data_IF_750847961559
#
_entry.id   IF_750847961559
#
_cell.length_a   1.000
_cell.length_b   1.000
_cell.length_c   1.000
_cell.angle_alpha   90.00
_cell.angle_beta   90.00
_cell.angle_gamma   90.00
#
_symmetry.space_group_name_H-M   'P 1'
#
loop_
_entity.id
_entity.type
_entity.pdbx_description
1 polymer ?
#
# COMPACT_ATOMS: atom_id res chain seq x y z
N UNK A 1 -5.63 39.18 30.45
CA UNK A 1 -6.45 38.17 31.40
C UNK A 1 -6.59 36.87 30.24
N UNK A 2 -6.28 35.71 31.31
CA UNK A 2 -6.24 34.24 29.98
C UNK A 2 -7.50 34.34 29.72
N UNK A 3 -7.87 33.56 28.73
CA UNK A 3 -9.64 33.15 28.55
C UNK A 3 -9.59 31.90 28.95
N UNK A 4 -10.82 31.86 29.84
CA UNK A 4 -10.90 30.39 30.45
C UNK A 4 -11.51 29.34 29.38
N UNK A 5 -10.32 28.05 29.17
CA UNK A 5 -10.62 27.58 28.14
C UNK A 5 -11.89 26.54 28.81
N UNK A 6 -13.28 25.90 28.03
CA UNK A 6 -14.17 25.58 28.24
C UNK A 6 -13.81 23.99 28.43
N UNK A 7 -14.00 23.92 29.78
CA UNK A 7 -13.56 21.98 29.78
C UNK A 7 -14.05 20.98 28.70
N UNK A 8 -15.66 21.58 28.04
CA UNK A 8 -16.02 20.50 26.72
C UNK A 8 -15.16 20.67 26.01
N UNK A 9 -14.38 21.78 25.72
CA UNK A 9 -13.34 21.80 24.50
C UNK A 9 -12.30 21.19 24.62
N UNK A 10 -11.73 20.91 25.65
CA UNK A 10 -10.31 19.82 26.08
C UNK A 10 -10.89 18.66 25.95
N UNK A 11 -12.03 17.88 26.73
CA UNK A 11 -12.85 16.51 26.35
C UNK A 11 -12.68 16.22 24.69
N UNK A 12 -13.07 17.21 24.42
CA UNK A 12 -13.41 16.63 23.07
C UNK A 12 -12.30 16.96 21.83
N UNK A 13 -11.03 17.74 22.09
CA UNK A 13 -9.78 17.77 21.61
C UNK A 13 -9.05 16.26 22.05
N UNK A 14 -9.44 16.01 23.27
CA UNK A 14 -8.11 14.45 23.49
C UNK A 14 -9.19 13.72 23.31
N UNK A 15 -10.85 13.43 23.04
CA UNK A 15 -11.30 12.47 22.52
C UNK A 15 -11.22 12.23 20.48
N UNK A 16 -10.94 13.54 19.76
CA UNK A 16 -10.58 13.70 18.91
C UNK A 16 -9.30 12.71 18.68
N UNK A 17 -8.10 13.25 19.20
CA UNK A 17 -6.70 13.04 19.02
C UNK A 17 -6.69 11.64 18.95
N UNK A 18 -7.24 10.68 20.36
CA UNK A 18 -7.55 9.54 20.43
C UNK A 18 -8.72 9.14 19.33
N UNK A 19 -9.06 9.14 18.70
CA UNK A 19 -10.01 9.00 17.61
C UNK A 19 -8.93 8.51 16.81
N UNK A 20 -8.18 9.24 16.03
CA UNK A 20 -7.16 9.55 15.14
C UNK A 20 -6.01 8.73 15.02
N UNK A 21 -5.69 9.02 16.50
CA UNK A 21 -4.99 8.12 16.67
C UNK A 21 -4.76 6.08 16.61
N UNK A 22 -6.24 6.00 16.93
CA UNK A 22 -6.69 4.86 16.81
C UNK A 22 -6.84 4.40 15.10
N UNK A 23 -7.60 5.48 14.48
CA UNK A 23 -7.61 5.02 13.14
C UNK A 23 -6.61 5.05 12.37
N UNK A 24 -5.50 5.89 12.70
CA UNK A 24 -3.91 5.72 12.17
C UNK A 24 -3.42 4.38 11.82
N UNK A 25 -3.68 3.86 13.67
CA UNK A 25 -3.09 2.41 13.77
C UNK A 25 -3.47 1.03 13.15
N UNK A 26 -5.08 1.41 12.75
CA UNK A 26 -5.85 0.71 12.22
C UNK A 26 -6.15 0.55 10.63
N UNK A 27 -5.44 1.88 10.27
CA UNK A 27 -5.20 2.24 8.67
C UNK A 27 -3.49 1.83 8.60
N UNK A 28 -2.54 1.72 9.67
CA UNK A 28 -1.71 1.27 9.03
C UNK A 28 -1.53 -0.20 8.95
N UNK A 29 -2.22 -1.44 10.40
CA UNK A 29 -2.47 -2.23 10.00
C UNK A 29 -3.23 -2.96 8.91
N UNK A 30 -4.10 -2.40 8.48
CA UNK A 30 -4.75 -2.75 7.17
C UNK A 30 -4.28 -2.26 5.69
N UNK A 31 -3.65 -1.39 5.91
CA UNK A 31 -2.44 -1.41 4.66
C UNK A 31 -1.47 -1.64 4.55
N UNK A 32 -0.51 -2.14 5.55
CA UNK A 32 0.31 -2.74 5.46
C UNK A 32 0.42 -3.91 4.12
N UNK A 33 -0.64 -4.91 4.45
CA UNK A 33 -0.31 -6.09 3.54
C UNK A 33 -0.34 -5.69 1.99
N UNK A 34 -0.94 -4.40 1.56
CA UNK A 34 -1.10 -3.89 0.35
C UNK A 34 0.51 -3.39 0.27
N UNK A 35 0.90 -2.50 0.91
CA UNK A 35 1.81 -1.99 0.96
C UNK A 35 3.09 -2.76 0.56
N UNK A 36 3.02 -4.06 1.35
CA UNK A 36 4.19 -5.22 1.03
C UNK A 36 3.50 -5.66 -0.22
N UNK A 37 2.57 -6.07 -0.70
CA UNK A 37 2.36 -6.69 -2.29
C UNK A 37 2.75 -5.80 -3.08
N UNK A 38 2.59 -4.08 -3.23
CA UNK A 38 3.10 -3.51 -4.01
C UNK A 38 4.98 -3.44 -4.01
N UNK A 39 5.25 -3.19 -2.94
CA UNK A 39 6.34 -3.32 -2.88
C UNK A 39 7.31 -4.57 -3.17
N UNK A 40 6.77 -5.85 -3.22
CA UNK A 40 7.19 -7.18 -3.86
C UNK A 40 7.07 -7.27 -5.24
N UNK A 41 5.82 -6.62 -5.70
CA UNK A 41 6.16 -7.15 -7.38
C UNK A 41 7.70 -6.29 -8.03
N UNK A 42 7.75 -5.40 -7.59
CA UNK A 42 9.23 -4.93 -8.14
C UNK A 42 10.36 -5.65 -7.69
N UNK A 43 10.03 -6.82 -6.82
CA UNK A 43 11.85 -7.28 -5.98
C UNK A 43 11.77 -9.01 -7.12
N UNK A 44 12.66 -9.10 -6.96
CA UNK A 44 13.00 -10.33 -7.86
C UNK A 44 14.44 -11.09 -7.36
N UNK A 45 14.42 -12.37 -7.79
CA UNK A 45 15.48 -13.25 -7.30
C UNK A 45 15.02 -13.54 -5.87
N UNK A 46 16.32 -13.85 -5.28
CA UNK A 46 16.47 -13.54 -3.63
C UNK A 46 15.78 -12.70 -2.58
N UNK A 47 15.25 -11.44 -3.19
CA UNK A 47 14.64 -10.31 -2.41
C UNK A 47 13.40 -11.50 -2.13
N UNK A 48 12.61 -11.91 -2.30
CA UNK A 48 11.47 -12.11 -1.63
C UNK A 48 11.38 -12.64 -0.85
N UNK A 49 12.56 -13.38 -0.38
CA UNK A 49 12.27 -14.60 0.65
C UNK A 49 12.99 -13.84 2.17
N UNK A 50 13.50 -12.24 2.10
CA UNK A 50 13.84 -11.64 2.70
C UNK A 50 12.60 -11.00 3.51
N UNK A 51 12.47 -11.23 4.94
CA UNK A 51 11.11 -9.86 5.59
C UNK A 51 11.89 -8.30 5.29
N UNK A 52 11.89 -7.68 4.64
CA UNK A 52 12.52 -6.52 3.97
C UNK A 52 11.44 -5.53 3.78
N UNK A 53 10.86 -4.21 4.42
CA UNK A 53 9.94 -3.07 4.30
C UNK A 53 10.12 -2.34 2.89
N UNK A 54 12.02 -2.66 2.69
CA UNK A 54 12.00 -1.73 1.10
C UNK A 54 12.52 -2.30 0.17
N UNK A 55 12.54 -2.16 -0.98
CA UNK A 55 12.86 -2.63 -2.32
C UNK A 55 14.47 -1.88 -2.07
N UNK A 56 15.54 -3.21 -2.31
CA UNK A 56 16.75 -2.33 -2.41
C UNK A 56 17.03 -1.87 -4.07
N UNK A 57 16.42 -3.11 -5.02
CA UNK A 57 16.48 -2.29 -6.15
C UNK A 57 14.75 -1.86 -6.77
N UNK A 58 14.41 -1.01 -7.63
CA UNK A 58 13.55 -1.19 -8.00
C UNK A 58 13.60 -1.65 -9.78
N UNK A 59 13.07 -2.57 -9.56
CA UNK A 59 13.15 -3.78 -10.78
C UNK A 59 11.32 -3.92 -11.82
N UNK A 60 11.71 -3.39 -12.54
CA UNK A 60 10.20 -3.47 -13.63
C UNK A 60 9.74 -4.56 -14.59
N UNK A 61 11.26 -5.53 -14.52
CA UNK A 61 11.43 -6.85 -15.47
C UNK A 61 10.14 -7.58 -15.58
N UNK A 62 9.50 -7.57 -14.18
CA UNK A 62 8.29 -8.82 -13.54
C UNK A 62 7.01 -8.07 -14.65
N UNK A 63 7.04 -6.45 -14.96
CA UNK A 63 5.81 -5.55 -15.20
C UNK A 63 6.00 -6.04 -16.77
N UNK A 64 7.50 -5.74 -17.86
CA UNK A 64 7.69 -5.94 -18.58
C UNK A 64 7.27 -7.04 -19.35
N UNK A 65 7.29 -8.54 -18.62
CA UNK A 65 7.63 -9.70 -18.96
C UNK A 65 5.83 -10.21 -19.14
N UNK A 66 5.20 -8.99 -18.18
CA UNK A 66 3.37 -10.01 -18.31
C UNK A 66 3.26 -9.48 -19.91
N UNK A 67 3.25 -8.08 -20.16
CA UNK A 67 3.10 -7.53 -21.30
C UNK A 67 3.70 -8.46 -22.78
N UNK A 68 5.01 -8.63 -22.61
CA UNK A 68 6.06 -9.21 -23.56
C UNK A 68 5.29 -10.98 -23.86
N UNK A 69 4.88 -11.78 -22.35
CA UNK A 69 4.87 -13.31 -22.70
C UNK A 69 3.66 -13.69 -23.64
N UNK A 70 2.06 -13.09 -22.54
CA UNK A 70 1.26 -13.93 -22.91
C UNK A 70 -0.19 -13.25 -23.11
N UNK A 71 -0.33 -11.60 -22.58
CA UNK A 71 -1.53 -11.02 -23.04
C UNK A 71 -2.00 -10.28 -24.39
N UNK A 72 -1.07 -10.10 -25.06
CA UNK A 72 -0.68 -9.55 -26.81
C UNK A 72 -1.64 -10.64 -27.44
N UNK A 73 -0.97 -11.97 -27.24
CA UNK A 73 -0.84 -12.84 -28.15
C UNK A 73 -2.47 -13.82 -27.45
N UNK A 74 -2.50 -13.65 -26.47
CA UNK A 74 -4.15 -13.88 -25.99
C UNK A 74 -5.26 -13.06 -26.27
N UNK A 75 -5.28 -12.06 -26.86
CA UNK A 75 -6.05 -10.75 -26.85
C UNK A 75 -6.20 -11.33 -28.45
N UNK A 76 -4.73 -11.35 -29.31
CA UNK A 76 -4.94 -11.72 -30.78
C UNK A 76 -5.44 -12.53 -31.26
N UNK A 77 -5.56 -13.90 -30.67
CA UNK A 77 -5.62 -14.92 -30.54
C UNK A 77 -7.15 -15.51 -30.40
N UNK A 78 -7.96 -14.66 -29.34
CA UNK A 78 -9.22 -14.12 -28.96
C UNK A 78 -9.95 -13.52 -29.91
N UNK A 79 -9.06 -12.71 -30.19
CA UNK A 79 -9.84 -11.29 -31.66
C UNK A 79 -10.37 -11.81 -32.82
N UNK A 80 -9.30 -13.07 -33.03
CA UNK A 80 -9.36 -13.66 -34.58
C UNK A 80 -10.59 -15.29 -34.50
N UNK A 81 -10.92 -15.41 -33.39
CA UNK A 81 -11.59 -16.39 -33.05
C UNK A 81 -13.52 -16.21 -32.94
N UNK A 82 -13.60 -14.71 -32.97
CA UNK A 82 -14.73 -14.48 -32.70
C UNK A 82 -15.86 -14.07 -34.10
#
# INVERSE_FOLDING_TARGET
>A
MPAAIKPALVTQLLARGVFVLILAVILTVALFPLYYAFVSSFRTGTELFVPRLWPERFDLTNYTLIFQRKIVTGLTAGAVKG
#
